data_IF_379660389016
#
_entry.id   IF_379660389016
#
_cell.length_a   1.000
_cell.length_b   1.000
_cell.length_c   1.000
_cell.angle_alpha   90.00
_cell.angle_beta   90.00
_cell.angle_gamma   90.00
#
_symmetry.space_group_name_H-M   'P 1'
#
loop_
_entity.id
_entity.type
_entity.pdbx_description
1 polymer ?
#
# COMPACT_ATOMS: atom_id res chain seq x y z
N UNK A 1 5.56 -26.87 -5.80
CA UNK A 1 7.06 -26.97 -6.60
C UNK A 1 6.54 -26.20 -7.62
N UNK A 2 7.06 -24.92 -7.63
CA UNK A 2 7.35 -24.12 -9.26
C UNK A 2 8.26 -24.34 -9.73
N UNK A 3 8.19 -24.61 -11.17
CA UNK A 3 9.50 -24.58 -11.88
C UNK A 3 10.16 -23.77 -12.33
N UNK A 4 11.68 -23.83 -12.80
CA UNK A 4 12.56 -22.62 -12.91
C UNK A 4 11.89 -22.09 -14.12
N UNK A 5 11.16 -22.73 -15.38
CA UNK A 5 10.76 -22.24 -16.20
C UNK A 5 9.70 -21.59 -15.98
N UNK A 6 8.48 -21.81 -14.99
CA UNK A 6 6.92 -21.06 -14.40
C UNK A 6 8.16 -19.51 -13.97
N UNK A 7 8.92 -19.64 -12.92
CA UNK A 7 9.22 -18.72 -12.46
C UNK A 7 10.06 -17.20 -13.62
N UNK A 8 10.48 -17.57 -14.94
CA UNK A 8 11.33 -17.13 -16.22
C UNK A 8 9.88 -16.61 -16.98
N UNK A 9 8.96 -17.24 -16.43
CA UNK A 9 7.71 -16.70 -16.83
C UNK A 9 6.95 -15.53 -16.70
N UNK A 10 7.25 -15.74 -15.59
CA UNK A 10 6.56 -14.27 -14.40
C UNK A 10 7.49 -13.42 -14.30
N UNK A 11 9.01 -13.18 -13.97
CA UNK A 11 9.50 -12.71 -14.80
C UNK A 11 9.51 -11.50 -16.00
N UNK A 12 9.06 -12.60 -16.73
CA UNK A 12 9.03 -11.70 -18.14
C UNK A 12 7.74 -11.04 -18.52
N UNK A 13 6.77 -11.92 -17.95
CA UNK A 13 5.32 -11.28 -17.79
C UNK A 13 5.49 -9.78 -17.33
N UNK A 14 6.01 -9.68 -15.49
CA UNK A 14 6.12 -8.60 -14.81
C UNK A 14 7.09 -7.41 -15.82
N UNK A 15 7.97 -7.76 -16.28
CA UNK A 15 8.34 -6.84 -17.42
C UNK A 15 7.91 -6.57 -18.65
N UNK A 16 7.15 -7.11 -18.81
CA UNK A 16 6.20 -6.84 -20.01
C UNK A 16 5.26 -5.64 -19.28
N UNK A 17 4.63 -6.08 -18.05
CA UNK A 17 3.80 -5.12 -17.51
C UNK A 17 4.29 -3.67 -16.94
N UNK A 18 6.11 -4.05 -17.45
CA UNK A 18 6.65 -2.92 -16.43
C UNK A 18 6.50 -2.44 -15.08
N UNK A 19 6.81 -4.06 -14.17
CA UNK A 19 6.83 -3.96 -13.08
C UNK A 19 8.66 -4.17 -12.22
N UNK A 20 8.73 -2.86 -11.86
CA UNK A 20 10.31 -2.66 -11.56
C UNK A 20 10.92 -3.92 -10.05
N UNK A 21 9.25 -4.18 -9.33
CA UNK A 21 9.97 -5.03 -7.95
C UNK A 21 8.12 -5.33 -7.67
N UNK A 22 8.26 -6.15 -6.69
CA UNK A 22 7.75 -6.53 -5.89
C UNK A 22 7.61 -6.55 -4.36
N UNK A 23 6.87 -5.58 -3.49
CA UNK A 23 7.26 -5.52 -1.53
C UNK A 23 6.03 -6.75 -1.27
N UNK A 24 6.76 -7.83 -0.48
CA UNK A 24 6.47 -8.67 0.23
C UNK A 24 5.70 -8.06 1.89
N UNK A 25 4.87 -8.02 2.69
CA UNK A 25 4.26 -7.38 3.78
C UNK A 25 3.46 -9.10 4.29
N UNK A 26 4.07 -8.91 5.84
CA UNK A 26 3.27 -9.31 6.76
C UNK A 26 1.84 -8.39 7.41
N UNK A 27 1.05 -8.92 7.03
CA UNK A 27 -0.22 -8.19 7.99
C UNK A 27 -1.35 -9.23 8.41
N UNK A 28 -1.29 -9.40 9.94
CA UNK A 28 -2.21 -10.47 9.94
C UNK A 28 -2.29 -11.75 10.20
N UNK A 29 -0.98 -12.06 9.86
CA UNK A 29 -0.63 -13.82 9.70
C UNK A 29 -0.55 -14.13 7.91
N UNK A 30 -1.02 -12.81 7.38
CA UNK A 30 -1.12 -13.40 5.97
C UNK A 30 0.26 -12.32 4.87
N UNK A 31 0.53 -12.50 3.95
CA UNK A 31 1.12 -11.96 3.04
C UNK A 31 0.72 -11.89 1.87
N UNK A 32 0.45 -10.06 2.14
CA UNK A 32 0.59 -9.27 0.75
C UNK A 32 1.78 -8.68 0.07
N UNK A 33 1.32 -8.79 -1.44
CA UNK A 33 2.36 -7.91 -2.28
C UNK A 33 1.63 -7.13 -3.21
N UNK A 34 3.06 -6.55 -3.02
CA UNK A 34 2.56 -4.95 -3.95
C UNK A 34 2.98 -4.76 -5.34
N UNK A 35 2.69 -4.91 -6.17
CA UNK A 35 3.56 -4.71 -7.89
C UNK A 35 3.68 -3.38 -7.85
N UNK A 36 5.29 -3.04 -7.37
CA UNK A 36 5.46 -1.43 -7.99
C UNK A 36 5.61 -1.09 -9.42
N UNK A 37 5.26 -0.28 -10.57
CA UNK A 37 5.44 -0.07 -11.58
C UNK A 37 7.10 0.95 -11.94
N UNK A 38 7.53 0.39 -12.74
CA UNK A 38 8.70 1.21 -12.98
C UNK A 38 8.64 2.66 -13.01
N UNK A 39 8.84 3.33 -12.26
CA UNK A 39 8.70 5.18 -12.70
C UNK A 39 9.80 6.08 -12.45
N UNK A 40 10.11 6.65 -13.36
CA UNK A 40 10.96 7.50 -12.96
C UNK A 40 11.25 8.71 -12.11
N UNK A 41 9.96 9.20 -11.70
CA UNK A 41 9.65 9.87 -10.95
C UNK A 41 9.13 9.67 -9.53
N UNK A 42 9.22 8.75 -9.01
CA UNK A 42 8.82 7.99 -7.84
C UNK A 42 9.41 6.66 -7.19
N UNK A 43 10.25 6.72 -6.32
CA UNK A 43 10.52 5.35 -5.51
C UNK A 43 9.72 5.04 -4.23
N UNK A 44 9.25 3.46 -4.22
CA UNK A 44 8.91 2.85 -3.53
C UNK A 44 10.03 2.15 -2.53
N UNK A 45 10.31 2.42 -1.14
CA UNK A 45 11.20 1.69 -0.68
C UNK A 45 10.27 0.95 0.31
N UNK A 46 10.62 -0.21 1.44
CA UNK A 46 10.27 -0.69 2.52
C UNK A 46 10.94 -1.09 3.10
N UNK A 47 10.76 -0.47 4.54
CA UNK A 47 11.93 -0.76 5.75
C UNK A 47 11.08 -0.85 6.96
N UNK A 48 11.27 -2.02 7.41
CA UNK A 48 10.55 -2.36 8.76
C UNK A 48 9.28 -2.64 8.97
N UNK A 49 8.57 -3.20 7.90
CA UNK A 49 7.24 -3.51 7.75
C UNK A 49 6.64 -2.17 6.80
N UNK A 50 7.28 -1.06 6.90
CA UNK A 50 6.87 0.33 6.57
C UNK A 50 6.89 0.91 5.00
N UNK A 51 5.94 1.02 4.42
CA UNK A 51 6.30 1.10 2.57
C UNK A 51 6.16 3.08 2.94
N UNK A 52 7.56 3.80 1.88
CA UNK A 52 7.43 4.30 1.99
C UNK A 52 7.34 4.96 0.28
N UNK A 53 6.74 5.85 -0.06
CA UNK A 53 6.52 6.64 -1.66
C UNK A 53 7.24 7.83 -1.41
N UNK A 54 8.44 8.00 -2.09
CA UNK A 54 9.22 8.96 -2.44
C UNK A 54 9.22 9.84 -3.44
N UNK A 55 8.81 10.72 -4.33
CA UNK A 55 8.86 11.15 -5.09
C UNK A 55 9.70 12.53 -5.63
N UNK A 56 9.01 13.85 -6.06
CA UNK A 56 9.93 14.54 -6.31
C UNK A 56 9.36 16.10 -5.73
N UNK A 57 9.41 16.89 -6.34
CA UNK A 57 8.37 18.56 -5.98
C UNK A 57 7.32 18.29 -6.47
N UNK A 58 7.20 17.05 -7.40
CA UNK A 58 5.64 17.24 -8.14
C UNK A 58 4.82 16.28 -7.34
N UNK A 59 3.50 16.51 -7.00
CA UNK A 59 2.87 15.42 -5.96
C UNK A 59 1.93 14.65 -6.57
N UNK A 60 1.73 14.83 -7.56
CA UNK A 60 0.81 14.11 -8.22
C UNK A 60 1.45 12.29 -8.71
N UNK A 61 2.39 12.36 -8.90
CA UNK A 61 2.76 10.89 -9.47
C UNK A 61 2.85 9.64 -8.05
N UNK A 62 3.13 10.14 -6.76
CA UNK A 62 3.38 9.90 -4.94
C UNK A 62 2.01 9.39 -4.58
N UNK A 63 0.69 10.38 -5.08
CA UNK A 63 -0.95 10.10 -4.77
C UNK A 63 -1.53 9.09 -5.67
N UNK A 64 -0.92 9.08 -6.98
CA UNK A 64 -1.46 8.17 -7.90
C UNK A 64 -0.72 6.43 -7.50
N UNK A 65 0.75 6.50 -7.27
CA UNK A 65 1.28 5.41 -6.71
C UNK A 65 0.34 4.70 -5.37
N UNK A 66 0.25 5.81 -4.27
CA UNK A 66 -0.51 5.66 -3.25
C UNK A 66 -1.91 5.04 -3.88
N UNK A 67 -2.85 5.63 -4.57
CA UNK A 67 -4.11 5.15 -5.25
C UNK A 67 -3.74 3.09 -5.49
N UNK A 68 -2.90 3.35 -6.39
CA UNK A 68 -2.43 2.11 -6.95
C UNK A 68 -2.24 1.18 -6.09
N UNK A 69 -1.57 1.15 -4.70
CA UNK A 69 -1.33 0.44 -3.73
C UNK A 69 -2.50 0.08 -2.81
N UNK A 70 -3.13 1.14 -2.92
CA UNK A 70 -4.38 1.24 -1.97
C UNK A 70 -5.40 0.04 -2.87
N UNK A 71 -5.90 -0.29 -4.01
CA UNK A 71 -6.68 -1.04 -4.72
C UNK A 71 -6.28 -2.21 -4.86
N UNK A 72 -4.33 -2.30 -4.21
CA UNK A 72 -3.64 -4.08 -4.89
C UNK A 72 -4.66 -4.19 -3.16
N UNK A 73 -3.99 -3.68 -2.68
CA UNK A 73 -4.40 -3.89 -0.76
C UNK A 73 -5.92 -4.30 -1.14
N UNK A 74 -6.51 -3.46 -1.68
CA UNK A 74 -8.23 -3.52 -1.23
C UNK A 74 -8.43 -4.89 -1.98
N UNK A 75 -7.76 -5.91 -2.92
CA UNK A 75 -8.08 -7.05 -3.96
C UNK A 75 -7.83 -7.79 -3.13
N UNK A 76 -6.36 -7.78 -2.69
CA UNK A 76 -5.85 -8.46 -1.56
C UNK A 76 -6.83 -9.30 -0.34
N UNK A 77 -7.35 -8.24 0.25
CA UNK A 77 -8.33 -7.84 1.37
C UNK A 77 -9.52 -8.46 1.06
N UNK A 78 -10.19 -8.48 -0.36
CA UNK A 78 -11.49 -9.56 -0.48
C UNK A 78 -11.01 -10.74 -0.77
N UNK A 79 -10.40 -11.27 -1.25
CA UNK A 79 -9.61 -12.53 -1.53
C UNK A 79 -9.60 -13.05 -0.31
N UNK A 80 -8.96 -12.61 0.49
CA UNK A 80 -8.25 -12.92 1.85
C UNK A 80 -10.03 -13.32 2.95
N UNK A 81 -10.73 -12.05 2.74
CA UNK A 81 -11.88 -11.94 3.59
C UNK A 81 -12.99 -13.65 2.90
N UNK A 82 -12.98 -13.79 0.95
CA UNK A 82 -13.47 -15.15 1.18
C UNK A 82 -12.73 -16.42 1.32
N UNK A 83 -11.48 -16.21 1.46
CA UNK A 83 -10.65 -17.55 2.09
C UNK A 83 -11.18 -17.61 3.51
N UNK A 84 -11.52 -16.77 4.25
CA UNK A 84 -11.74 -17.13 5.50
C UNK A 84 -13.38 -17.36 5.81
N UNK A 85 -13.88 -17.38 4.96
CA UNK A 85 -15.67 -17.29 4.64
C UNK A 85 -16.08 -16.10 5.27
N UNK A 86 -15.93 -14.94 4.83
CA UNK A 86 -16.28 -13.46 5.30
C UNK A 86 -16.28 -12.44 4.23
N UNK A 87 -17.05 -11.68 4.27
CA UNK A 87 -17.28 -10.51 3.46
C UNK A 87 -16.93 -9.35 4.11
N UNK A 88 -16.43 -8.44 2.94
CA UNK A 88 -16.15 -7.01 3.34
C UNK A 88 -17.45 -6.50 3.81
N UNK A 89 -17.51 -5.81 4.85
CA UNK A 89 -18.59 -4.87 5.39
C UNK A 89 -18.51 -3.64 5.30
N UNK A 90 -17.16 -2.91 5.29
CA UNK A 90 -16.93 -1.51 5.13
C UNK A 90 -15.76 -1.31 4.23
N UNK A 91 -15.20 -0.54 3.83
CA UNK A 91 -13.97 0.24 3.34
C UNK A 91 -13.96 1.83 3.59
N UNK A 92 -13.10 2.34 4.28
CA UNK A 92 -13.44 3.61 4.73
C UNK A 92 -11.84 4.09 4.83
N UNK A 93 -11.69 5.69 4.14
CA UNK A 93 -10.39 6.07 4.61
C UNK A 93 -10.81 8.31 5.04
N UNK A 94 -10.34 8.00 6.46
CA UNK A 94 -10.33 8.95 7.56
C UNK A 94 -9.44 9.66 7.68
N UNK A 95 -9.48 10.97 7.59
CA UNK A 95 -8.20 12.26 8.00
C UNK A 95 -8.59 12.21 9.25
N UNK A 96 -7.29 11.34 10.15
CA UNK A 96 -7.39 11.81 11.59
C UNK A 96 -6.48 13.35 12.19
N UNK A 97 -5.95 13.88 11.26
CA UNK A 97 -5.54 15.32 11.23
C UNK A 97 -4.39 16.29 10.36
N UNK A 98 -4.17 17.50 10.78
CA UNK A 98 -3.93 18.41 9.72
C UNK A 98 -2.65 18.83 10.80
N UNK A 99 -1.45 18.92 10.43
CA UNK A 99 -0.42 19.72 10.98
C UNK A 99 0.03 21.19 9.99
N UNK A 100 -0.31 22.20 9.64
CA UNK A 100 0.10 23.18 8.51
C UNK A 100 1.43 23.35 8.86
N UNK A 101 1.60 23.73 9.98
CA UNK A 101 3.45 24.25 10.71
C UNK A 101 4.25 22.85 9.96
N UNK A 102 4.22 22.08 10.14
CA UNK A 102 4.56 21.05 9.25
C UNK A 102 4.87 20.40 8.33
N UNK A 103 3.50 20.33 7.47
CA UNK A 103 2.84 20.34 6.23
C UNK A 103 2.74 18.59 6.26
N UNK A 104 2.18 18.61 7.08
CA UNK A 104 1.63 16.65 7.42
C UNK A 104 -0.14 16.90 7.76
N UNK A 105 -0.06 15.86 6.75
CA UNK A 105 -1.38 15.32 6.75
C UNK A 105 -1.36 13.80 7.24
N UNK A 106 -2.75 13.88 8.46
CA UNK A 106 -2.98 12.31 8.55
C UNK A 106 -3.70 11.27 8.63
N UNK A 107 -3.44 10.24 7.62
CA UNK A 107 -4.88 9.38 7.21
C UNK A 107 -5.14 7.75 8.07
N UNK A 108 -6.10 7.41 7.67
CA UNK A 108 -6.36 6.09 8.08
C UNK A 108 -6.91 5.13 7.04
N UNK A 109 -6.61 4.57 6.48
CA UNK A 109 -7.53 3.64 5.44
C UNK A 109 -7.39 2.14 5.71
N UNK A 110 -9.01 1.42 5.98
CA UNK A 110 -9.20 0.58 6.57
C UNK A 110 -10.10 -0.35 5.63
N UNK A 111 -10.41 -1.66 5.82
CA UNK A 111 -11.35 -2.65 5.03
C UNK A 111 -11.96 -3.83 6.83
N UNK A 112 -12.97 -3.32 6.64
CA UNK A 112 -13.93 -4.24 7.78
C UNK A 112 -14.10 -5.66 7.25
N UNK A 113 -13.87 -6.91 7.87
CA UNK A 113 -14.35 -8.46 7.27
C UNK A 113 -15.11 -8.73 8.55
N UNK A 114 -16.05 -9.12 8.21
CA UNK A 114 -17.18 -9.54 8.90
C UNK A 114 -17.36 -9.24 10.19
N UNK A 115 -17.42 -7.47 10.39
CA UNK A 115 -17.10 -6.64 11.46
C UNK A 115 -16.27 -7.09 12.65
N UNK A 116 -15.77 -7.94 12.50
CA UNK A 116 -14.59 -8.29 13.68
C UNK A 116 -13.27 -8.37 13.18
N UNK A 117 -12.77 -8.19 11.88
CA UNK A 117 -11.31 -7.93 11.55
C UNK A 117 -11.18 -6.99 10.99
N UNK A 118 -10.37 -5.45 11.10
CA UNK A 118 -10.06 -4.26 10.72
C UNK A 118 -8.37 -4.65 10.32
N UNK A 119 -8.24 -4.45 8.92
CA UNK A 119 -6.75 -4.21 8.43
C UNK A 119 -7.33 -3.08 7.24
N UNK A 120 -5.74 -3.04 7.81
CA UNK A 120 -5.49 -1.22 6.47
C UNK A 120 -3.98 -0.86 6.94
N UNK A 121 -4.07 0.83 7.00
CA UNK A 121 -2.87 1.26 7.02
C UNK A 121 -3.32 2.39 7.53
N UNK A 122 -2.16 3.06 8.34
CA UNK A 122 -1.95 4.20 9.06
C UNK A 122 -1.50 5.09 7.49
N UNK A 123 -1.23 6.28 7.65
CA UNK A 123 -0.11 7.38 6.52
C UNK A 123 -0.25 8.36 6.31
N UNK A 124 1.22 9.18 6.13
CA UNK A 124 1.45 10.24 6.78
C UNK A 124 1.71 10.88 5.31
N UNK A 125 0.92 12.18 4.93
CA UNK A 125 1.33 12.54 3.68
C UNK A 125 2.41 13.95 4.08
N UNK A 126 3.48 13.83 4.04
CA UNK A 126 4.39 14.91 4.19
C UNK A 126 4.26 15.85 2.51
N UNK A 127 3.39 16.69 2.66
CA UNK A 127 3.23 17.46 1.76
C UNK A 127 4.53 18.02 1.21
N UNK A 128 4.84 18.68 -0.16
CA UNK A 128 6.13 19.33 -0.56
C UNK A 128 5.93 20.83 -0.31
N UNK A 129 6.86 21.40 -0.21
CA UNK A 129 6.90 22.86 0.34
C UNK A 129 8.32 24.03 -0.10
N UNK A 130 8.43 23.26 -1.57
CA UNK A 130 9.75 23.96 -2.69
C UNK A 130 10.85 23.57 -1.84
N UNK A 131 11.49 23.33 -0.32
CA UNK A 131 12.44 22.45 0.22
C UNK A 131 12.73 21.08 0.39
N UNK A 132 11.57 20.23 0.48
CA UNK A 132 11.56 19.32 0.42
C UNK A 132 10.60 18.55 -0.32
N UNK A 133 10.83 16.97 -1.09
CA UNK A 133 10.17 16.61 -1.46
C UNK A 133 9.00 16.01 -1.27
N UNK A 134 7.91 15.73 -2.31
CA UNK A 134 6.60 14.81 -0.99
C UNK A 134 7.55 13.20 -0.76
N UNK A 135 6.67 13.40 0.24
CA UNK A 135 6.79 11.79 1.30
C UNK A 135 5.36 11.08 1.30
N UNK A 136 5.18 9.81 0.73
CA UNK A 136 4.27 9.06 1.76
C UNK A 136 4.71 8.11 2.60
N UNK A 137 4.77 8.47 3.82
CA UNK A 137 4.61 7.00 5.03
C UNK A 137 3.52 5.78 5.03
N UNK A 138 3.56 4.66 4.59
CA UNK A 138 2.29 3.55 5.30
C UNK A 138 2.65 2.75 6.07
N UNK A 139 1.84 2.60 6.98
CA UNK A 139 2.11 1.80 8.43
C UNK A 139 0.58 1.36 7.81
N UNK A 140 1.33 -0.31 7.58
CA UNK A 140 0.10 -1.26 7.89
C UNK A 140 -0.25 -1.92 9.12
N UNK A 141 -1.35 -2.03 9.53
CA UNK A 141 -1.83 -2.98 10.57
C UNK A 141 -3.06 -4.09 10.19
N UNK A 142 -3.45 -4.74 11.81
CA UNK A 142 -4.17 -6.00 11.72
C UNK A 142 -5.00 -5.39 13.23
N UNK A 143 -6.29 -5.73 12.99
CA UNK A 143 -6.59 -5.46 14.72
C UNK A 143 -8.29 -6.33 14.30
N UNK A 144 -8.41 -7.38 14.96
CA UNK A 144 -9.30 -8.06 15.27
C UNK A 144 -10.29 -7.56 16.94
N UNK A 145 -11.02 -7.73 16.80
CA UNK A 145 -12.19 -7.39 17.76
C UNK A 145 -12.82 -8.35 18.50
N UNK A 146 -12.93 -8.50 19.50
CA UNK A 146 -13.37 -9.84 20.92
C UNK A 146 -15.33 -9.58 20.33
#
# INVERSE_FOLDING_TARGET
MITPQQIREEEEAKKKLGIAKTIELPIGGSMFYFDIPDNPMVYVSEISGIIYINGSSYWEPELLMLKDLTKEFVNQTIELAKVISKTVSKIDDIQLGLDEKKNIEKRKFYVLIGDIIEIGFYYNLYLPDGKRNGIVEIIPYYKQYK
#
